data_IF_732134078255
#
_entry.id   IF_732134078255
#
_cell.length_a   1.000
_cell.length_b   1.000
_cell.length_c   1.000
_cell.angle_alpha   90.00
_cell.angle_beta   90.00
_cell.angle_gamma   90.00
#
_symmetry.space_group_name_H-M   'P 1'
#
loop_
_entity.id
_entity.type
_entity.pdbx_description
1 polymer ?
#
# COMPACT_ATOMS: atom_id res chain seq x y z
N UNK A 1 46.73 69.42 -57.84
CA UNK A 1 45.29 69.25 -57.75
C UNK A 1 44.57 68.18 -58.13
N UNK A 2 45.33 67.13 -58.85
CA UNK A 2 45.23 66.13 -59.39
C UNK A 2 45.45 64.95 -58.45
N UNK A 3 46.85 65.04 -57.78
CA UNK A 3 47.25 64.20 -56.64
C UNK A 3 46.09 63.67 -55.66
N UNK A 4 45.50 65.14 -54.78
CA UNK A 4 45.01 65.18 -53.60
C UNK A 4 43.39 64.94 -53.77
N UNK A 5 42.97 65.12 -55.42
CA UNK A 5 41.55 64.19 -55.49
C UNK A 5 41.76 62.93 -55.23
N UNK A 6 42.78 62.54 -56.21
CA UNK A 6 43.21 60.81 -56.46
C UNK A 6 43.30 60.01 -55.12
N UNK A 7 43.87 61.18 -53.88
CA UNK A 7 44.01 60.19 -52.63
C UNK A 7 42.80 60.38 -51.55
N UNK A 8 41.90 61.43 -51.95
CA UNK A 8 40.15 61.56 -51.74
C UNK A 8 39.76 60.16 -52.22
N UNK A 9 39.45 60.26 -53.22
CA UNK A 9 39.11 58.76 -53.91
C UNK A 9 39.37 57.51 -53.27
N UNK A 10 40.39 57.25 -53.39
CA UNK A 10 41.39 55.95 -52.83
C UNK A 10 40.27 56.32 -51.19
N UNK A 11 40.82 56.70 -50.47
CA UNK A 11 40.24 56.97 -49.36
C UNK A 11 38.85 56.16 -49.27
N UNK A 12 37.55 57.12 -50.10
CA UNK A 12 36.64 56.95 -50.15
C UNK A 12 35.95 55.75 -50.71
N UNK A 13 36.66 55.10 -51.78
CA UNK A 13 37.03 53.55 -51.85
C UNK A 13 36.99 52.43 -50.67
N UNK A 14 37.91 52.67 -50.03
CA UNK A 14 38.46 52.18 -48.57
C UNK A 14 37.72 51.83 -47.60
N UNK A 15 36.96 53.16 -47.65
CA UNK A 15 36.12 53.25 -46.66
C UNK A 15 34.90 52.63 -46.94
N UNK A 16 34.17 52.94 -48.20
CA UNK A 16 33.15 51.99 -48.39
C UNK A 16 33.17 49.98 -48.52
N UNK A 17 34.62 50.20 -49.41
CA UNK A 17 34.91 48.59 -49.08
C UNK A 17 34.67 48.28 -47.44
N UNK A 18 35.35 49.20 -46.43
CA UNK A 18 35.33 48.19 -45.36
C UNK A 18 34.02 48.57 -44.62
N UNK A 19 33.35 49.23 -44.75
CA UNK A 19 31.39 49.28 -44.48
C UNK A 19 31.03 47.98 -45.25
N UNK A 20 31.15 47.73 -45.99
CA UNK A 20 30.68 46.86 -46.84
C UNK A 20 31.54 45.19 -46.54
N UNK A 21 32.51 44.98 -45.87
CA UNK A 21 32.87 44.27 -45.49
C UNK A 21 32.28 44.31 -44.03
N UNK A 22 32.52 45.22 -42.92
CA UNK A 22 31.35 45.31 -42.07
C UNK A 22 30.09 44.64 -42.18
N UNK A 23 29.07 45.07 -43.08
CA UNK A 23 27.67 44.67 -43.32
C UNK A 23 27.54 43.23 -43.67
N UNK A 24 28.48 42.92 -44.68
CA UNK A 24 28.92 41.03 -45.12
C UNK A 24 29.27 40.62 -43.61
N UNK A 25 30.37 40.94 -42.57
CA UNK A 25 30.28 40.29 -41.67
C UNK A 25 29.38 40.31 -39.99
N UNK A 26 28.44 41.31 -40.36
CA UNK A 26 27.32 41.20 -39.40
C UNK A 26 26.05 40.62 -39.87
N UNK A 27 25.75 40.43 -41.28
CA UNK A 27 25.40 38.87 -42.06
C UNK A 27 25.50 37.28 -41.97
N UNK A 28 26.85 37.45 -41.69
CA UNK A 28 27.31 36.14 -41.88
C UNK A 28 26.97 35.65 -40.54
N UNK A 29 27.22 36.33 -39.48
CA UNK A 29 27.16 35.81 -38.57
C UNK A 29 25.60 35.56 -37.77
N UNK A 30 25.45 34.08 -37.35
CA UNK A 30 23.86 34.06 -36.93
C UNK A 30 23.75 33.24 -35.58
N UNK A 31 22.65 34.17 -34.98
CA UNK A 31 22.94 32.98 -33.33
C UNK A 31 21.59 32.23 -33.33
N UNK A 32 21.42 30.84 -32.86
CA UNK A 32 20.57 29.49 -32.98
C UNK A 32 20.03 30.15 -31.73
N UNK A 33 19.09 29.66 -31.22
CA UNK A 33 18.64 29.74 -30.32
C UNK A 33 18.62 27.92 -30.16
N UNK A 34 18.58 27.65 -28.79
CA UNK A 34 18.32 26.43 -28.29
C UNK A 34 17.13 25.91 -28.27
N UNK A 35 17.73 24.50 -28.71
CA UNK A 35 16.42 23.70 -29.07
C UNK A 35 15.55 24.20 -30.47
N UNK A 36 16.42 24.84 -31.67
CA UNK A 36 16.06 25.17 -32.92
C UNK A 36 17.08 24.65 -33.76
N UNK A 37 17.02 24.32 -35.16
CA UNK A 37 17.64 23.80 -36.28
C UNK A 37 17.28 24.87 -37.95
N UNK A 38 18.31 25.60 -37.73
CA UNK A 38 17.83 25.94 -39.15
C UNK A 38 18.59 25.02 -40.59
N UNK A 39 18.03 24.99 -41.12
CA UNK A 39 18.08 24.06 -42.56
C UNK A 39 18.65 25.16 -43.81
N UNK A 40 20.30 25.34 -44.21
CA UNK A 40 20.73 25.89 -44.82
C UNK A 40 20.93 25.32 -46.32
N UNK A 41 19.99 26.15 -47.03
CA UNK A 41 20.51 25.59 -48.75
C UNK A 41 21.40 26.66 -49.52
N UNK A 42 22.13 25.77 -50.13
CA UNK A 42 22.78 27.07 -51.35
C UNK A 42 22.63 26.49 -52.98
N UNK A 43 22.18 27.54 -53.00
CA UNK A 43 21.47 27.55 -54.94
C UNK A 43 20.34 26.53 -54.62
N UNK A 44 19.72 26.19 -53.74
CA UNK A 44 18.74 24.97 -53.89
C UNK A 44 18.78 23.42 -53.45
N UNK A 45 20.44 23.53 -53.51
CA UNK A 45 20.72 22.31 -52.86
C UNK A 45 21.10 22.30 -51.26
N UNK A 46 20.45 21.51 -49.92
CA UNK A 46 20.62 21.20 -48.95
C UNK A 46 22.36 21.27 -48.57
N UNK A 47 23.12 22.48 -47.99
CA UNK A 47 24.31 22.62 -47.50
C UNK A 47 25.01 21.84 -46.10
N UNK A 48 23.97 22.58 -45.09
CA UNK A 48 24.23 22.16 -43.43
C UNK A 48 22.86 22.29 -43.04
N UNK A 49 22.48 21.65 -41.78
CA UNK A 49 22.06 21.96 -40.58
C UNK A 49 22.67 22.59 -39.56
N UNK A 50 22.08 24.13 -39.20
CA UNK A 50 23.01 24.80 -38.11
C UNK A 50 22.17 24.43 -36.83
N UNK A 51 22.78 23.82 -35.77
CA UNK A 51 22.27 23.23 -34.75
C UNK A 51 22.32 25.13 -33.66
N UNK A 52 21.91 24.96 -32.21
CA UNK A 52 22.30 26.49 -31.06
C UNK A 52 23.46 26.29 -31.22
N UNK A 53 23.69 27.78 -30.88
CA UNK A 53 24.77 28.46 -30.72
C UNK A 53 25.53 29.56 -32.16
N UNK A 54 26.16 29.69 -32.19
CA UNK A 54 27.37 30.37 -33.20
C UNK A 54 27.48 30.23 -34.48
N UNK A 55 26.87 30.61 -35.28
CA UNK A 55 27.02 29.89 -36.74
C UNK A 55 27.33 30.91 -38.02
N UNK A 56 28.25 30.43 -38.90
CA UNK A 56 28.16 31.15 -40.00
C UNK A 56 27.98 30.70 -41.23
N UNK A 57 27.16 31.69 -41.54
CA UNK A 57 26.31 32.10 -43.10
C UNK A 57 26.99 32.41 -44.11
N UNK A 58 27.45 31.74 -45.46
CA UNK A 58 27.71 33.00 -46.18
C UNK A 58 26.42 33.82 -47.07
N UNK A 59 26.79 35.34 -46.94
CA UNK A 59 25.47 36.03 -47.21
C UNK A 59 25.36 36.08 -48.58
N UNK A 60 24.21 36.24 -49.50
CA UNK A 60 24.13 36.05 -50.79
C UNK A 60 23.58 35.20 -51.50
N UNK A 61 24.38 33.97 -51.07
CA UNK A 61 24.59 32.83 -51.13
C UNK A 61 24.20 31.70 -50.66
N UNK A 62 23.82 31.62 -49.24
CA UNK A 62 23.59 31.09 -48.58
C UNK A 62 22.18 31.39 -47.82
N UNK A 63 21.35 30.60 -47.97
CA UNK A 63 19.56 30.89 -47.51
C UNK A 63 19.68 29.56 -46.27
N UNK A 64 18.44 30.63 -45.25
CA UNK A 64 18.31 29.56 -44.40
C UNK A 64 16.57 28.83 -45.35
N UNK A 65 16.02 27.97 -45.67
CA UNK A 65 15.29 27.78 -45.94
C UNK A 65 14.24 27.18 -44.83
N UNK A 66 14.16 26.47 -44.11
CA UNK A 66 13.30 25.76 -43.21
C UNK A 66 14.36 26.01 -41.34
N UNK A 67 13.03 26.56 -40.65
CA UNK A 67 13.24 26.96 -39.09
C UNK A 67 12.48 25.77 -38.74
N UNK A 68 13.01 24.67 -37.87
CA UNK A 68 12.27 23.65 -36.84
C UNK A 68 12.66 23.95 -35.74
N UNK A 69 11.50 23.73 -34.93
CA UNK A 69 12.17 23.20 -33.41
C UNK A 69 12.05 21.81 -33.23
N UNK A 70 12.91 21.85 -32.22
CA UNK A 70 13.51 20.52 -31.83
C UNK A 70 12.26 20.53 -30.24
N UNK A 71 11.89 21.26 -29.96
CA UNK A 71 10.93 20.63 -28.34
C UNK A 71 9.69 20.42 -28.69
N UNK A 72 9.17 18.98 -27.75
CA UNK A 72 8.70 18.54 -27.99
C UNK A 72 6.79 19.69 -28.35
N UNK A 73 6.06 18.78 -29.32
CA UNK A 73 5.07 19.94 -29.23
C UNK A 73 3.85 19.30 -29.03
N UNK A 74 2.34 19.72 -28.97
CA UNK A 74 1.45 18.88 -28.36
C UNK A 74 0.61 19.49 -29.73
N UNK A 75 0.00 18.21 -30.48
CA UNK A 75 -0.82 18.25 -31.91
C UNK A 75 -2.21 17.63 -31.30
N UNK A 76 -2.84 18.43 -31.78
CA UNK A 76 -4.42 18.22 -31.38
C UNK A 76 -4.82 17.55 -32.98
N UNK A 77 -5.46 15.85 -32.30
CA UNK A 77 -5.79 15.18 -33.39
C UNK A 77 -7.16 15.05 -33.41
N UNK A 78 -7.53 16.00 -34.86
CA UNK A 78 -9.65 15.78 -34.49
C UNK A 78 -10.30 14.97 -34.59
N UNK A 79 -11.26 14.85 -33.47
CA UNK A 79 -12.04 13.63 -33.64
C UNK A 79 -12.53 12.94 -35.06
N UNK A 80 -12.29 11.88 -34.86
CA UNK A 80 -12.74 10.59 -36.04
C UNK A 80 -13.85 9.27 -35.47
N UNK A 81 -14.65 9.51 -36.95
CA UNK A 81 -16.03 8.16 -35.93
C UNK A 81 -14.81 6.83 -36.53
N UNK A 82 -14.99 6.48 -35.41
CA UNK A 82 -14.32 4.35 -35.28
C UNK A 82 -15.48 3.73 -34.89
N UNK A 83 -15.45 2.14 -35.42
CA UNK A 83 -16.59 1.27 -35.54
C UNK A 83 -15.76 0.03 -34.49
N UNK A 84 -15.83 -0.03 -33.25
CA UNK A 84 -15.33 -1.13 -32.73
C UNK A 84 -15.34 -2.43 -32.79
N UNK A 85 -15.06 -3.49 -32.67
CA UNK A 85 -15.25 -5.32 -33.37
C UNK A 85 -16.80 -5.65 -32.68
N UNK A 86 -16.97 -5.13 -31.37
CA UNK A 86 -18.65 -5.08 -31.52
C UNK A 86 -19.60 -4.15 -32.48
N UNK A 87 -19.22 -3.85 -33.25
CA UNK A 87 -19.79 -2.91 -34.41
C UNK A 87 -20.49 -2.05 -33.49
N UNK A 88 -19.86 -1.37 -32.98
CA UNK A 88 -20.28 0.06 -32.24
C UNK A 88 -19.88 1.40 -32.94
N UNK A 89 -20.41 2.17 -33.57
CA UNK A 89 -19.92 3.21 -33.97
C UNK A 89 -19.89 4.66 -32.77
N UNK A 90 -18.53 4.87 -32.34
CA UNK A 90 -17.91 5.67 -31.73
C UNK A 90 -17.15 6.92 -32.11
N UNK A 91 -16.82 8.46 -31.69
CA UNK A 91 -16.52 9.21 -31.90
C UNK A 91 -15.36 9.42 -31.03
N UNK A 92 -14.01 9.73 -31.39
CA UNK A 92 -12.82 9.35 -30.69
C UNK A 92 -11.74 10.74 -31.14
N UNK A 93 -11.48 11.03 -30.24
CA UNK A 93 -10.25 12.60 -30.14
C UNK A 93 -9.04 12.49 -29.44
N UNK A 94 -7.76 12.95 -29.95
CA UNK A 94 -6.74 12.92 -28.93
C UNK A 94 -5.54 13.90 -29.05
N UNK A 95 -4.78 13.56 -28.74
CA UNK A 95 -3.33 14.66 -28.41
C UNK A 95 -2.37 14.04 -28.66
N UNK A 96 -1.29 14.21 -29.77
CA UNK A 96 -0.52 13.85 -29.88
C UNK A 96 0.78 14.78 -29.48
N UNK A 97 1.99 13.98 -29.49
CA UNK A 97 3.02 15.08 -28.66
C UNK A 97 4.46 14.43 -29.71
N UNK A 98 4.58 14.99 -30.51
CA UNK A 98 5.55 14.87 -31.39
C UNK A 98 7.06 16.07 -31.92
N UNK A 99 8.16 15.04 -31.59
CA UNK A 99 9.76 15.89 -31.61
C UNK A 99 9.87 15.82 -32.79
N UNK A 100 10.66 16.70 -33.50
CA UNK A 100 11.73 16.20 -34.65
C UNK A 100 12.86 16.13 -34.16
N UNK A 101 13.51 14.90 -34.36
CA UNK A 101 15.06 14.28 -34.18
C UNK A 101 15.83 14.54 -35.16
N UNK A 102 15.65 14.69 -37.05
CA UNK A 102 16.16 14.94 -37.40
C UNK A 102 15.57 16.49 -38.04
N UNK A 103 16.05 17.28 -38.68
CA UNK A 103 15.66 18.39 -38.82
C UNK A 103 15.50 18.50 -41.08
N UNK A 104 16.78 17.92 -41.13
CA UNK A 104 16.49 17.73 -42.74
C UNK A 104 15.88 16.86 -42.99
N UNK A 105 15.77 15.52 -42.28
CA UNK A 105 14.21 14.56 -43.10
C UNK A 105 12.79 15.19 -42.59
N UNK A 106 12.91 15.98 -41.75
CA UNK A 106 11.79 16.89 -41.39
C UNK A 106 10.95 17.68 -42.51
N UNK A 107 12.15 18.47 -43.31
CA UNK A 107 12.27 19.33 -44.20
C UNK A 107 12.16 19.12 -45.52
N UNK A 108 12.85 17.70 -45.92
CA UNK A 108 12.78 17.58 -47.14
C UNK A 108 11.90 16.28 -47.48
N UNK A 109 11.65 15.70 -46.37
CA UNK A 109 10.93 13.78 -46.15
C UNK A 109 9.88 13.80 -46.41
N UNK A 110 9.01 15.16 -45.94
CA UNK A 110 7.60 15.05 -46.07
C UNK A 110 7.02 17.02 -46.14
N UNK A 111 6.50 17.14 -47.23
CA UNK A 111 5.70 18.70 -46.85
C UNK A 111 5.60 19.34 -45.25
N UNK A 112 4.61 18.68 -44.97
CA UNK A 112 4.08 19.00 -43.54
C UNK A 112 3.84 17.52 -42.97
N UNK A 113 5.01 17.56 -41.95
CA UNK A 113 5.24 16.56 -40.94
C UNK A 113 4.21 16.44 -39.76
N UNK A 114 3.66 17.59 -39.76
CA UNK A 114 2.34 17.49 -38.59
C UNK A 114 1.26 17.44 -38.68
N UNK A 115 1.25 17.66 -40.32
CA UNK A 115 -0.27 17.14 -40.83
C UNK A 115 0.00 15.75 -41.53
N UNK A 116 0.91 15.28 -41.60
CA UNK A 116 1.06 13.92 -42.15
C UNK A 116 1.25 12.81 -41.26
N UNK A 117 1.71 13.42 -39.67
CA UNK A 117 1.35 12.58 -38.40
C UNK A 117 -0.03 12.60 -37.89
N UNK A 118 -0.75 13.70 -38.32
CA UNK A 118 -1.81 13.49 -37.53
C UNK A 118 -2.70 12.79 -38.45
N UNK A 119 -2.53 12.55 -39.87
CA UNK A 119 -3.38 11.70 -40.26
C UNK A 119 -3.30 10.37 -40.03
N UNK A 120 -1.93 9.70 -40.20
CA UNK A 120 -1.43 8.77 -39.39
C UNK A 120 -2.29 8.46 -38.01
N UNK A 121 -2.66 9.36 -37.23
CA UNK A 121 -2.59 8.95 -36.51
C UNK A 121 -4.49 8.98 -36.01
N UNK A 122 -4.68 9.72 -36.82
CA UNK A 122 -6.02 9.47 -37.29
C UNK A 122 -6.19 8.20 -37.96
N UNK A 123 -6.01 7.44 -38.96
CA UNK A 123 -6.03 5.98 -39.69
C UNK A 123 -5.36 4.93 -38.29
N UNK A 124 -4.63 5.03 -37.84
CA UNK A 124 -4.00 4.31 -37.01
C UNK A 124 -4.91 4.06 -35.57
N UNK A 125 -5.20 5.12 -35.25
CA UNK A 125 -6.33 4.78 -34.00
C UNK A 125 -7.78 4.56 -34.49
N UNK A 126 -7.97 4.92 -35.93
CA UNK A 126 -9.47 4.05 -36.62
C UNK A 126 -9.26 2.60 -36.19
N UNK A 127 -7.94 2.22 -37.12
CA UNK A 127 -7.50 0.74 -36.98
C UNK A 127 -7.09 0.37 -35.51
N UNK A 128 -6.46 0.38 -34.59
CA UNK A 128 -7.00 0.18 -33.43
C UNK A 128 -7.98 -0.01 -32.30
N UNK A 129 -8.58 0.90 -32.28
CA UNK A 129 -9.95 1.13 -32.03
C UNK A 129 -10.95 -0.62 -32.27
N UNK A 130 -10.88 -0.57 -33.80
CA UNK A 130 -11.96 -1.52 -34.47
C UNK A 130 -11.52 -2.95 -34.37
N UNK A 131 -10.05 -2.97 -33.21
CA UNK A 131 -9.91 -4.65 -33.09
C UNK A 131 -9.90 -4.92 -31.47
N UNK A 132 -10.88 -3.69 -30.99
CA UNK A 132 -10.92 -3.80 -29.55
C UNK A 132 -13.07 -3.52 -29.64
N UNK A 133 -13.18 -4.53 -28.45
CA UNK A 133 -14.49 -4.10 -28.19
C UNK A 133 -14.14 -2.63 -27.39
N UNK A 134 -15.86 -2.33 -27.25
CA UNK A 134 -16.12 -0.86 -26.62
C UNK A 134 -15.70 -0.75 -25.02
N UNK A 135 -16.05 -1.88 -24.13
CA UNK A 135 -15.65 -2.06 -22.42
C UNK A 135 -14.00 -1.87 -22.82
N UNK A 136 -13.53 -2.71 -23.65
CA UNK A 136 -11.84 -2.89 -23.41
C UNK A 136 -11.33 -1.61 -24.37
N UNK A 137 -11.94 -0.72 -24.83
CA UNK A 137 -11.33 0.68 -25.40
C UNK A 137 -10.91 1.92 -24.19
N UNK A 138 -12.29 0.90 -23.28
CA UNK A 138 -12.13 2.61 -22.15
C UNK A 138 -11.49 2.06 -21.27
N UNK A 139 -11.15 0.03 -20.75
CA UNK A 139 -10.10 -0.13 -19.81
C UNK A 139 -8.94 -0.33 -20.16
N UNK A 140 -8.21 -0.14 -21.34
CA UNK A 140 -6.78 -0.68 -21.43
C UNK A 140 -6.59 0.47 -22.51
N UNK A 141 -6.80 2.00 -22.36
CA UNK A 141 -6.69 2.91 -23.34
C UNK A 141 -4.86 3.19 -23.16
N UNK A 142 -4.45 2.70 -21.95
CA UNK A 142 -2.91 2.89 -21.90
C UNK A 142 -2.16 1.69 -22.82
N UNK A 143 -2.47 0.91 -23.11
CA UNK A 143 -2.43 -0.25 -23.82
C UNK A 143 -2.21 0.32 -25.70
N UNK A 144 -3.74 0.78 -25.78
CA UNK A 144 -4.07 1.11 -26.98
C UNK A 144 -2.92 2.48 -27.30
N UNK A 145 -2.93 3.65 -26.36
CA UNK A 145 -2.11 4.54 -26.36
C UNK A 145 -0.55 4.27 -27.15
N UNK A 146 -0.25 2.79 -26.18
CA UNK A 146 0.94 2.44 -26.56
C UNK A 146 1.40 2.04 -28.25
N UNK A 147 0.12 1.26 -28.47
CA UNK A 147 0.56 0.46 -29.70
C UNK A 147 0.10 1.73 -30.66
N UNK A 148 -1.01 2.58 -30.71
CA UNK A 148 -0.90 3.56 -31.40
C UNK A 148 0.58 4.44 -31.87
N UNK A 149 1.19 4.83 -30.36
CA UNK A 149 2.28 5.28 -30.82
C UNK A 149 3.58 4.59 -31.52
N UNK A 150 3.55 3.29 -31.07
CA UNK A 150 4.20 2.15 -32.01
C UNK A 150 4.30 2.23 -33.69
N UNK A 151 3.13 2.16 -33.67
CA UNK A 151 2.83 1.74 -35.54
C UNK A 151 2.83 3.56 -36.36
N UNK A 152 2.73 4.61 -35.34
CA UNK A 152 3.22 5.83 -36.05
C UNK A 152 4.51 6.18 -35.70
N UNK A 153 5.49 5.20 -34.82
CA UNK A 153 6.49 5.30 -35.36
C UNK A 153 7.12 4.80 -35.81
N UNK A 154 7.04 3.74 -36.39
CA UNK A 154 7.43 3.36 -37.55
C UNK A 154 7.72 4.03 -39.04
N UNK A 155 6.10 4.22 -39.36
CA UNK A 155 5.62 5.09 -40.65
C UNK A 155 6.69 6.27 -40.19
N UNK A 156 6.20 7.29 -39.03
CA UNK A 156 7.23 8.30 -39.33
C UNK A 156 8.68 8.96 -38.66
N UNK A 157 9.13 7.89 -38.59
CA UNK A 157 10.86 7.52 -38.44
C UNK A 157 11.59 7.72 -39.64
N UNK A 158 11.05 7.56 -40.58
CA UNK A 158 12.09 8.17 -42.06
C UNK A 158 11.81 9.50 -42.20
N UNK A 159 10.17 10.47 -42.03
CA UNK A 159 10.61 11.88 -41.82
C UNK A 159 10.91 12.61 -40.57
N UNK A 160 12.06 11.66 -40.09
CA UNK A 160 12.75 11.94 -39.17
C UNK A 160 11.65 12.86 -37.68
N UNK A 161 10.80 12.11 -37.52
CA UNK A 161 10.28 12.72 -36.62
C UNK A 161 9.53 11.65 -35.60
N UNK A 162 10.15 11.82 -34.16
CA UNK A 162 9.53 11.16 -33.39
C UNK A 162 7.87 11.35 -32.47
N UNK A 163 7.09 10.51 -32.08
CA UNK A 163 6.02 10.81 -31.37
C UNK A 163 6.50 10.37 -29.77
N UNK A 164 6.39 11.13 -29.01
CA UNK A 164 7.01 10.86 -27.48
C UNK A 164 5.77 9.74 -26.85
N UNK A 165 4.63 10.66 -27.23
CA UNK A 165 3.38 9.90 -26.71
C UNK A 165 2.02 10.29 -27.75
N UNK A 166 1.07 9.39 -26.98
CA UNK A 166 -0.51 9.46 -27.98
C UNK A 166 -1.50 9.36 -26.58
N UNK A 167 -2.45 10.39 -26.77
CA UNK A 167 -3.33 10.75 -25.27
C UNK A 167 -4.62 10.56 -26.10
N UNK A 168 -5.53 9.70 -25.99
CA UNK A 168 -6.91 9.81 -26.26
C UNK A 168 -7.63 10.74 -25.21
N UNK A 169 -8.25 11.80 -25.92
CA UNK A 169 -8.75 12.91 -25.06
C UNK A 169 -10.41 12.11 -25.04
N UNK A 170 -11.13 12.14 -25.96
CA UNK A 170 -12.42 11.36 -25.26
C UNK A 170 -12.91 10.46 -26.31
N UNK A 171 -13.62 9.68 -25.73
CA UNK A 171 -14.40 8.75 -26.75
C UNK A 171 -15.99 8.97 -26.00
N UNK A 172 -16.78 9.62 -27.29
CA UNK A 172 -17.95 9.07 -27.33
C UNK A 172 -19.15 8.47 -28.13
N UNK A 173 -19.39 7.48 -27.33
CA UNK A 173 -20.29 6.17 -27.76
C UNK A 173 -21.89 7.08 -28.12
N UNK A 174 -22.84 6.47 -28.74
CA UNK A 174 -24.03 7.05 -29.24
C UNK A 174 -24.69 6.77 -27.50
N UNK A 175 -25.29 7.83 -27.11
CA UNK A 175 -26.61 7.89 -26.15
C UNK A 175 -27.14 6.71 -25.56
N UNK A 176 -27.56 6.20 -26.93
CA UNK A 176 -28.62 4.20 -26.39
C UNK A 176 -27.40 3.66 -25.37
N UNK A 177 -26.27 3.65 -26.25
CA UNK A 177 -25.07 2.31 -25.85
C UNK A 177 -24.71 3.34 -24.23
N UNK A 178 -24.67 4.56 -24.02
CA UNK A 178 -24.47 4.62 -22.70
C UNK A 178 -25.28 4.48 -21.42
N UNK A 179 -26.51 5.10 -21.77
CA UNK A 179 -27.38 4.41 -21.66
C UNK A 179 -27.75 2.86 -21.43
N UNK A 180 -27.61 1.60 -22.06
CA UNK A 180 -27.14 0.51 -21.83
C UNK A 180 -25.98 -0.24 -20.82
N UNK A 181 -25.00 0.75 -21.13
CA UNK A 181 -24.09 0.51 -20.05
C UNK A 181 -23.96 0.69 -18.61
N UNK A 182 -24.37 2.34 -18.27
CA UNK A 182 -24.93 2.52 -17.24
C UNK A 182 -25.47 1.32 -16.69
N UNK A 183 -26.53 0.98 -16.97
CA UNK A 183 -27.53 -0.07 -16.19
C UNK A 183 -27.08 -1.25 -16.22
N UNK A 184 -26.29 -1.62 -17.04
CA UNK A 184 -24.99 -3.16 -17.17
C UNK A 184 -24.01 -2.75 -16.05
N UNK A 185 -24.04 -1.65 -15.62
CA UNK A 185 -22.38 -1.36 -14.83
C UNK A 185 -23.27 -0.72 -13.42
N UNK A 186 -24.86 -0.40 -13.59
CA UNK A 186 -25.06 -0.49 -12.14
C UNK A 186 -25.50 -1.79 -11.71
N UNK A 187 -26.00 -2.86 -12.19
CA UNK A 187 -26.97 -4.11 -12.12
C UNK A 187 -25.39 -5.26 -11.64
N UNK A 188 -23.90 -4.77 -12.13
CA UNK A 188 -22.88 -5.50 -12.25
C UNK A 188 -22.49 -5.13 -10.93
N UNK A 189 -22.25 -4.03 -10.85
CA UNK A 189 -21.67 -3.26 -9.36
C UNK A 189 -23.19 -3.61 -8.33
N UNK A 190 -23.94 -3.84 -8.42
CA UNK A 190 -25.04 -4.36 -7.43
C UNK A 190 -24.91 -5.49 -6.92
N UNK A 191 -24.88 -6.56 -8.03
CA UNK A 191 -24.38 -8.11 -7.96
C UNK A 191 -23.34 -7.89 -7.11
N UNK A 192 -22.02 -7.61 -7.29
CA UNK A 192 -20.91 -7.66 -7.09
C UNK A 192 -20.67 -6.94 -5.16
N UNK A 193 -21.14 -6.05 -4.74
CA UNK A 193 -21.71 -5.86 -4.05
C UNK A 193 -22.86 -6.84 -2.61
N UNK A 194 -23.75 -7.46 -3.23
CA UNK A 194 -24.35 -8.13 -2.60
C UNK A 194 -23.43 -9.41 -2.37
N UNK A 195 -22.64 -10.03 -3.62
CA UNK A 195 -21.72 -10.63 -3.32
C UNK A 195 -20.68 -10.84 -1.57
N UNK A 196 -19.66 -9.45 -1.83
CA UNK A 196 -18.88 -8.95 -1.37
C UNK A 196 -19.79 -8.99 0.44
N UNK A 197 -20.81 -8.20 0.25
CA UNK A 197 -21.24 -8.61 1.25
C UNK A 197 -21.78 -9.99 2.12
N UNK A 198 -21.91 -10.82 1.09
CA UNK A 198 -22.72 -11.97 1.58
C UNK A 198 -21.44 -13.15 2.28
N UNK A 199 -19.73 -12.93 1.23
CA UNK A 199 -18.97 -13.37 1.86
C UNK A 199 -18.23 -12.57 2.49
N UNK A 200 -18.26 -11.39 3.16
CA UNK A 200 -18.26 -10.27 4.33
C UNK A 200 -19.07 -10.79 5.69
N UNK A 201 -19.73 -11.26 5.35
CA UNK A 201 -21.15 -12.17 6.49
C UNK A 201 -20.30 -13.30 6.47
N UNK A 202 -20.01 -14.22 5.78
CA UNK A 202 -19.87 -15.42 6.06
C UNK A 202 -18.73 -15.62 6.62
N UNK A 203 -17.93 -15.24 6.30
CA UNK A 203 -16.18 -15.06 6.86
C UNK A 203 -16.39 -14.43 8.07
N UNK A 204 -16.94 -13.18 8.22
CA UNK A 204 -17.26 -12.66 9.81
C UNK A 204 -17.74 -13.93 10.49
N UNK A 205 -18.97 -14.71 10.17
CA UNK A 205 -19.45 -15.71 11.03
C UNK A 205 -18.26 -17.30 11.43
N UNK A 206 -17.40 -17.42 10.32
CA UNK A 206 -16.30 -17.89 10.46
C UNK A 206 -15.60 -17.65 11.81
N UNK A 207 -15.41 -16.65 11.48
CA UNK A 207 -13.99 -15.94 12.50
C UNK A 207 -14.68 -15.76 13.88
N UNK A 208 -16.19 -15.29 14.07
CA UNK A 208 -16.67 -15.82 15.86
C UNK A 208 -16.74 -16.89 15.69
N UNK A 209 -16.79 -17.81 15.25
CA UNK A 209 -17.07 -19.48 16.02
C UNK A 209 -15.60 -19.78 15.69
N UNK A 210 -14.57 -19.38 15.34
CA UNK A 210 -13.12 -19.81 15.67
C UNK A 210 -12.53 -18.94 16.65
N UNK A 211 -12.54 -17.73 16.82
CA UNK A 211 -12.62 -17.01 17.96
C UNK A 211 -13.38 -17.56 19.68
N UNK A 212 -14.44 -18.01 19.29
CA UNK A 212 -15.38 -18.32 20.26
C UNK A 212 -14.70 -20.06 20.77
N UNK A 213 -14.31 -20.43 19.74
CA UNK A 213 -13.31 -21.78 19.89
C UNK A 213 -12.20 -22.00 21.14
N UNK A 214 -11.69 -21.45 19.68
CA UNK A 214 -10.25 -20.71 20.79
C UNK A 214 -10.38 -20.67 22.19
N UNK A 215 -10.96 -19.27 22.44
CA UNK A 215 -11.55 -19.28 23.53
C UNK A 215 -11.89 -19.68 24.49
N UNK A 216 -13.15 -20.78 24.16
CA UNK A 216 -13.35 -22.18 25.34
C UNK A 216 -11.73 -23.00 25.44
N UNK A 217 -11.07 -23.41 24.41
CA UNK A 217 -9.79 -23.89 24.78
C UNK A 217 -9.02 -23.46 25.00
N UNK A 218 -8.85 -22.18 24.90
CA UNK A 218 -7.93 -21.53 25.90
C UNK A 218 -8.56 -21.28 27.62
N UNK A 219 -9.80 -20.80 27.85
CA UNK A 219 -10.13 -20.83 28.72
C UNK A 219 -10.03 -22.54 29.84
N UNK A 220 -10.20 -23.89 29.10
CA UNK A 220 -10.01 -24.93 29.59
C UNK A 220 -8.93 -25.17 29.91
N UNK A 221 -7.75 -24.91 29.18
CA UNK A 221 -6.17 -25.06 29.54
C UNK A 221 -6.21 -24.17 30.87
N UNK A 222 -6.47 -22.95 31.05
CA UNK A 222 -6.32 -22.06 32.06
C UNK A 222 -6.89 -23.19 33.35
N UNK A 223 -7.84 -23.20 33.56
CA UNK A 223 -8.42 -23.92 33.96
C UNK A 223 -7.84 -25.49 34.39
N UNK A 224 -7.32 -26.00 34.28
CA UNK A 224 -6.41 -27.37 33.97
C UNK A 224 -5.11 -26.99 34.62
N UNK A 225 -4.72 -25.63 34.30
CA UNK A 225 -3.20 -25.14 34.82
C UNK A 225 -3.81 -24.87 36.22
N UNK A 226 -4.59 -23.91 36.48
CA UNK A 226 -5.00 -23.52 37.24
C UNK A 226 -5.37 -24.74 38.77
N UNK A 227 -6.08 -26.11 38.10
CA UNK A 227 -6.42 -27.11 38.93
C UNK A 227 -4.84 -27.52 39.64
N UNK A 228 -3.90 -27.92 38.46
CA UNK A 228 -2.74 -28.87 38.76
C UNK A 228 -1.94 -27.55 39.33
N UNK A 229 -1.48 -26.26 39.11
CA UNK A 229 -1.05 -25.38 40.14
C UNK A 229 -1.40 -25.86 41.76
N UNK A 230 -2.52 -25.84 41.94
CA UNK A 230 -3.55 -25.75 43.00
C UNK A 230 -3.47 -26.84 43.67
N UNK A 231 -3.20 -28.05 43.07
CA UNK A 231 -2.63 -29.47 43.60
C UNK A 231 -0.99 -29.59 44.11
N UNK A 232 -0.28 -29.20 43.16
CA UNK A 232 0.90 -29.45 43.15
C UNK A 232 1.24 -28.12 44.93
N UNK A 233 1.09 -26.86 44.63
CA UNK A 233 0.46 -25.92 45.91
C UNK A 233 0.41 -26.88 47.26
N UNK A 234 -0.95 -27.07 47.07
CA UNK A 234 -1.40 -27.94 48.00
C UNK A 234 -0.64 -29.30 48.92
N UNK A 235 0.11 -29.94 47.72
CA UNK A 235 0.81 -31.01 47.95
C UNK A 235 2.34 -30.15 48.61
N UNK A 236 2.90 -29.13 48.06
CA UNK A 236 4.15 -29.14 48.55
C UNK A 236 4.02 -28.28 49.82
N UNK A 237 3.03 -27.67 49.93
CA UNK A 237 2.32 -27.20 51.64
C UNK A 237 2.45 -28.17 52.65
N UNK A 238 1.54 -29.28 52.49
CA UNK A 238 1.27 -30.01 53.68
C UNK A 238 2.94 -30.99 54.01
N UNK A 239 3.51 -31.03 52.27
CA UNK A 239 5.19 -32.21 52.61
C UNK A 239 6.03 -30.76 53.62
N UNK A 240 6.33 -29.70 53.42
CA UNK A 240 6.81 -28.66 53.91
C UNK A 240 5.85 -28.67 55.47
N UNK A 241 4.47 -28.67 55.89
CA UNK A 241 4.22 -28.80 56.98
C UNK A 241 5.01 -29.87 58.10
N UNK A 242 4.47 -30.94 57.25
CA UNK A 242 5.10 -32.20 57.50
C UNK A 242 6.73 -32.44 57.65
N UNK A 243 7.30 -31.95 57.20
CA UNK A 243 9.13 -31.92 57.45
C UNK A 243 8.88 -30.54 58.28
N UNK A 244 8.67 -29.58 58.85
CA UNK A 244 8.58 -28.47 60.01
C UNK A 244 8.46 -29.72 60.92
N UNK A 245 7.29 -30.33 61.13
CA UNK A 245 6.49 -31.29 62.11
C UNK A 245 7.52 -32.22 62.47
N UNK A 246 8.19 -33.04 61.85
CA UNK A 246 9.23 -34.19 62.06
C UNK A 246 10.26 -33.36 62.16
N UNK A 247 11.08 -31.83 62.11
CA UNK A 247 12.09 -31.52 62.61
C UNK A 247 12.11 -30.74 63.93
N UNK A 248 10.47 -30.53 64.05
CA UNK A 248 10.02 -29.77 65.62
C UNK A 248 10.24 -31.46 66.68
N UNK A 249 9.52 -32.21 65.83
CA UNK A 249 9.43 -33.54 66.88
C UNK A 249 10.98 -34.09 67.34
N UNK A 250 11.96 -33.64 66.24
CA UNK A 250 13.10 -34.63 66.12
C UNK A 250 14.12 -33.55 67.68
N UNK A 251 13.48 -32.68 67.37
CA UNK A 251 14.05 -31.11 68.35
C UNK A 251 13.91 -31.35 69.71
N UNK A 252 12.44 -31.54 69.89
CA UNK A 252 12.01 -32.24 70.96
C UNK A 252 12.46 -33.46 71.61
N UNK A 253 12.45 -34.33 70.93
CA UNK A 253 12.99 -35.50 70.97
C UNK A 253 14.37 -35.46 71.81
N UNK A 254 15.25 -34.79 70.89
CA UNK A 254 16.08 -34.03 71.38
C UNK A 254 16.78 -33.92 73.01
N UNK A 255 15.41 -32.94 73.09
CA UNK A 255 15.11 -32.51 74.59
C UNK A 255 14.74 -32.92 75.84
N UNK A 256 13.75 -34.05 75.19
CA UNK A 256 13.54 -34.96 75.77
C UNK A 256 14.37 -36.04 76.95
N UNK A 257 15.49 -36.09 76.45
CA UNK A 257 16.99 -37.03 76.88
C UNK A 257 17.47 -36.06 78.20
N UNK A 258 17.05 -34.75 78.19
CA UNK A 258 17.96 -34.37 79.12
C UNK A 258 16.57 -33.90 80.43
N UNK A 259 16.87 -33.92 81.84
CA UNK A 259 15.83 -33.57 83.10
C UNK A 259 15.26 -32.62 82.94
N UNK A 260 15.87 -31.19 82.74
CA UNK A 260 15.33 -29.84 81.98
C UNK A 260 14.18 -30.00 81.27
N UNK A 261 14.41 -30.65 80.24
CA UNK A 261 13.45 -30.90 78.81
C UNK A 261 12.41 -31.58 79.20
N UNK A 262 12.68 -33.17 80.50
CA UNK A 262 11.19 -33.54 80.49
C UNK A 262 10.25 -32.64 81.48
N UNK A 263 10.67 -31.71 81.79
CA UNK A 263 9.57 -30.91 83.04
C UNK A 263 8.87 -29.97 81.97
N UNK A 264 9.66 -29.56 81.61
CA UNK A 264 9.44 -28.63 80.58
C UNK A 264 8.22 -29.09 78.59
N UNK A 265 8.46 -30.12 78.74
CA UNK A 265 7.99 -31.08 77.66
C UNK A 265 6.11 -31.29 78.29
N UNK A 266 6.30 -31.71 79.82
CA UNK A 266 4.97 -32.01 80.68
C UNK A 266 4.10 -30.53 80.96
N UNK A 267 5.07 -29.63 81.23
CA UNK A 267 4.29 -28.15 80.93
C UNK A 267 3.99 -27.64 79.86
N UNK A 268 4.29 -28.04 78.61
CA UNK A 268 3.74 -27.63 77.13
C UNK A 268 2.42 -28.76 77.31
N UNK A 269 3.00 -30.08 77.46
CA UNK A 269 1.51 -31.15 77.32
C UNK A 269 0.23 -30.92 77.89
N UNK A 270 0.57 -30.50 79.46
CA UNK A 270 -0.37 -29.55 80.52
C UNK A 270 -0.91 -27.96 79.55
N UNK A 271 -0.58 -27.45 78.97
CA UNK A 271 -0.99 -25.96 78.18
C UNK A 271 -1.48 -26.76 77.21
N UNK A 272 -1.61 -27.41 76.18
CA UNK A 272 -1.62 -27.63 75.26
C UNK A 272 -3.42 -28.74 75.43
N UNK A 273 -3.33 -29.40 76.86
CA UNK A 273 -4.57 -29.92 77.21
C UNK A 273 -5.49 -29.11 78.00
N UNK A 274 -5.13 -27.94 78.71
CA UNK A 274 -5.94 -26.85 79.10
C UNK A 274 -6.44 -25.99 77.85
N UNK A 275 -5.96 -25.69 76.51
CA UNK A 275 -6.20 -25.35 75.51
C UNK A 275 -7.12 -25.74 74.68
N UNK A 276 -6.89 -27.40 74.31
CA UNK A 276 -7.56 -28.28 74.47
C UNK A 276 -9.19 -28.26 74.46
N UNK A 277 -9.26 -28.24 76.35
CA UNK A 277 -10.74 -28.05 76.50
C UNK A 277 -11.12 -26.53 76.79
N UNK A 278 -10.08 -26.04 76.49
CA UNK A 278 -10.61 -24.44 76.55
C UNK A 278 -11.51 -24.05 74.71
N UNK A 279 -10.82 -25.08 73.79
CA UNK A 279 -11.40 -24.54 72.32
C UNK A 279 -12.86 -25.63 72.29
N UNK A 280 -12.64 -27.35 72.80
CA UNK A 280 -14.28 -27.14 73.45
C UNK A 280 -15.13 -26.88 74.05
N UNK A 281 -14.55 -26.03 74.87
CA UNK A 281 -15.43 -25.45 76.12
C UNK A 281 -16.36 -24.02 75.14
N UNK A 282 -15.31 -23.70 74.31
CA UNK A 282 -15.98 -22.43 73.33
C UNK A 282 -16.80 -22.91 72.11
N UNK A 283 -16.93 -23.91 71.46
CA UNK A 283 -17.51 -24.71 70.39
C UNK A 283 -18.21 -25.64 71.36
N UNK A 284 -18.56 -25.92 72.49
CA UNK A 284 -19.79 -26.40 72.48
C UNK A 284 -20.40 -26.21 73.74
N UNK A 285 -21.41 -26.10 73.52
CA UNK A 285 -22.77 -25.59 74.62
C UNK A 285 -22.18 -26.35 75.87
N UNK A 286 -21.91 -25.76 76.87
CA UNK A 286 -20.74 -26.32 78.09
C UNK A 286 -21.95 -27.75 78.74
N UNK A 287 -21.91 -29.14 78.77
CA UNK A 287 -22.78 -29.86 79.98
C UNK A 287 -21.85 -29.88 80.86
N UNK A 288 -21.07 -29.26 81.95
CA UNK A 288 -20.48 -29.11 83.27
C UNK A 288 -20.70 -30.62 83.86
N UNK A 289 -20.20 -31.60 83.51
CA UNK A 289 -19.98 -33.12 84.06
C UNK A 289 -19.93 -33.01 85.63
N UNK A 290 -20.49 -32.96 86.67
CA UNK A 290 -20.00 -32.83 88.01
C UNK A 290 -18.99 -33.94 88.01
N UNK A 291 -17.85 -33.61 88.79
CA UNK A 291 -17.32 -34.70 89.80
C UNK A 291 -18.35 -35.55 90.52
N UNK A 292 -18.48 -36.84 90.66
CA UNK A 292 -19.30 -37.62 91.29
C UNK A 292 -20.12 -38.55 90.55
N UNK A 293 -19.10 -39.86 91.03
CA UNK A 293 -19.72 -41.43 90.40
C UNK A 293 -20.73 -40.64 89.41
N UNK A 294 -20.51 -41.33 88.15
CA UNK A 294 -21.23 -41.55 87.47
C UNK A 294 -21.19 -43.01 87.25
N UNK A 295 -21.97 -43.86 87.29
CA UNK A 295 -22.43 -45.47 86.64
C UNK A 295 -21.95 -45.00 84.95
N UNK A 296 -21.70 -45.73 84.33
CA UNK A 296 -21.48 -45.95 82.87
C UNK A 296 -22.79 -46.18 82.01
N UNK A 297 -23.54 -46.75 82.35
CA UNK A 297 -25.08 -46.73 82.55
C UNK A 297 -25.61 -45.27 82.18
N UNK A 298 -25.16 -44.50 83.16
CA UNK A 298 -25.88 -42.91 82.62
C UNK A 298 -25.51 -41.92 81.47
N UNK A 299 -23.89 -42.18 81.45
CA UNK A 299 -23.17 -41.54 80.07
C UNK A 299 -23.81 -42.19 78.89
N UNK A 300 -24.68 -43.48 78.83
CA UNK A 300 -24.69 -44.14 77.84
C UNK A 300 -26.28 -43.39 77.29
N UNK A 301 -26.77 -43.53 78.34
CA UNK A 301 -28.32 -42.76 78.56
C UNK A 301 -28.17 -41.18 77.77
N UNK A 302 -27.35 -40.43 78.34
CA UNK A 302 -27.32 -38.90 78.06
C UNK A 302 -26.65 -38.77 76.86
N UNK A 303 -25.76 -39.53 76.16
CA UNK A 303 -25.67 -39.22 75.36
C UNK A 303 -26.40 -39.94 73.82
N UNK A 304 -27.51 -41.16 74.69
CA UNK A 304 -28.50 -41.32 73.82
C UNK A 304 -29.75 -40.05 73.45
N UNK A 305 -29.69 -39.49 74.71
CA UNK A 305 -30.73 -38.28 74.65
C UNK A 305 -29.50 -37.01 73.54
N UNK A 306 -29.04 -37.16 73.36
CA UNK A 306 -28.17 -36.09 72.43
C UNK A 306 -28.06 -36.25 71.09
N UNK A 307 -28.08 -37.82 70.78
CA UNK A 307 -28.09 -38.36 69.65
C UNK A 307 -29.28 -38.40 68.76
N UNK A 308 -30.72 -38.75 69.80
CA UNK A 308 -31.73 -38.45 69.77
C UNK A 308 -32.44 -36.79 69.24
N UNK A 309 -31.87 -36.12 69.50
CA UNK A 309 -31.85 -34.34 69.85
C UNK A 309 -31.03 -33.96 68.36
N UNK A 310 -29.81 -34.49 68.05
CA UNK A 310 -29.56 -34.25 66.75
C UNK A 310 -29.46 -34.91 65.43
N UNK A 311 -30.77 -35.54 65.54
CA UNK A 311 -31.38 -36.21 64.56
C UNK A 311 -32.49 -35.48 63.67
N UNK A 312 -31.76 -34.52 62.40
CA UNK A 312 -33.15 -34.10 62.24
C UNK A 312 -33.87 -34.84 61.82
N UNK A 313 -35.49 -34.36 62.46
CA UNK A 313 -37.03 -34.53 62.04
C UNK A 313 -36.95 -35.00 59.89
N UNK A 314 -36.98 -36.09 59.88
CA UNK A 314 -36.86 -36.45 58.19
C UNK A 314 -38.94 -36.75 58.40
N UNK A 315 -39.11 -35.39 57.61
CA UNK A 315 -41.21 -35.74 57.49
C UNK A 315 -41.52 -34.48 56.86
N UNK A 316 -41.76 -34.11 55.82
CA UNK A 316 -42.70 -33.59 55.12
C UNK A 316 -41.95 -32.79 54.21
#
# INVERSE_FOLDING_TARGET
MAATDLLGFVFNVWVLLSVLGLVVLKQSVRFVPQNTALVVERFGKYRTTMEAGLNFLVPFIDRVAYNQTLKEQAVDVPSQGAITRDNISLVVDGVLYVKVIDPYKASYGVENYVYAVTQLAQTTMRSEIGKLELDKTFEEREALNTNIVAQINDAATPWGVMVMRYEIKDIDPPRTVLDAMERQMKAEREKRAVVLESEGARQSSINVAEGQRQARVLAAEAEKAEQILRAEGEASAILAVAEAKAAALETVGAAANTERGQKAIQLNLAEQAIEAKANIARDSSVVLLSDGQTNAANVVAEAMTIIQKLSPASGA
#
